data_IF_912781523283
#
_entry.id   IF_912781523283
#
_cell.length_a   1.000
_cell.length_b   1.000
_cell.length_c   1.000
_cell.angle_alpha   90.00
_cell.angle_beta   90.00
_cell.angle_gamma   90.00
#
_symmetry.space_group_name_H-M   'P 1'
#
loop_
_entity.id
_entity.type
_entity.pdbx_description
1 polymer ?
#
# COMPACT_ATOMS: atom_id res chain seq x y z
N UNK A 1 -8.88 -2.53 24.86
CA UNK A 1 -8.21 -1.66 26.59
C UNK A 1 -6.87 -2.25 27.23
N UNK A 2 -5.88 -1.91 26.71
CA UNK A 2 -4.85 -2.58 27.83
C UNK A 2 -5.09 -2.39 29.27
N UNK A 3 -5.15 -3.14 30.17
CA UNK A 3 -4.76 -3.23 31.44
C UNK A 3 -4.08 -2.04 32.06
N UNK A 4 -3.07 -1.49 31.33
CA UNK A 4 -2.04 -0.71 32.03
C UNK A 4 -2.44 0.57 31.09
N UNK A 5 -3.44 1.26 30.18
CA UNK A 5 -3.78 2.31 30.38
C UNK A 5 -3.10 2.75 28.83
N UNK A 6 -2.20 1.52 28.17
CA UNK A 6 -1.90 2.73 27.11
C UNK A 6 -2.72 1.70 25.97
N UNK A 7 -2.93 2.47 24.77
CA UNK A 7 -3.45 1.55 23.74
C UNK A 7 -2.70 0.71 22.84
N UNK A 8 -2.97 -0.07 22.08
CA UNK A 8 -1.69 -0.95 21.22
C UNK A 8 -1.18 -0.02 20.36
N UNK A 9 0.30 0.28 19.93
CA UNK A 9 0.79 0.37 18.70
C UNK A 9 0.49 -0.24 17.78
N UNK A 10 -0.82 0.30 16.95
CA UNK A 10 -0.73 -0.47 15.34
C UNK A 10 -0.36 0.22 14.28
N UNK A 11 0.22 0.20 13.17
CA UNK A 11 1.04 0.42 12.18
C UNK A 11 0.19 -0.13 10.83
N UNK A 12 0.39 0.85 9.93
CA UNK A 12 -0.58 0.15 8.87
C UNK A 12 0.26 1.02 7.19
N UNK A 13 1.10 0.18 6.47
CA UNK A 13 1.98 0.30 5.81
C UNK A 13 0.83 0.72 4.52
N UNK A 14 0.64 1.43 3.75
CA UNK A 14 -0.18 2.18 2.61
C UNK A 14 1.16 1.97 1.49
N UNK A 15 0.61 0.80 0.46
CA UNK A 15 0.87 1.54 -0.51
C UNK A 15 0.10 2.10 -1.63
N UNK A 16 0.64 3.04 -2.35
CA UNK A 16 -0.46 3.91 -3.43
C UNK A 16 -0.40 3.36 -4.89
N UNK A 17 0.19 2.47 -5.54
CA UNK A 17 0.23 1.48 -6.51
C UNK A 17 0.54 -0.11 -6.32
N UNK A 18 -0.58 -0.84 -6.99
CA UNK A 18 -0.33 -2.26 -6.72
C UNK A 18 0.97 -2.45 -6.40
N UNK A 19 1.74 -3.28 -5.49
CA UNK A 19 2.78 -3.76 -5.82
C UNK A 19 3.82 -4.57 -6.39
N UNK A 20 4.97 -4.22 -7.15
CA UNK A 20 5.21 -5.30 -8.68
C UNK A 20 4.90 -6.48 -8.72
N UNK A 21 5.44 -7.16 -6.97
CA UNK A 21 5.78 -8.61 -6.64
C UNK A 21 3.98 -9.39 -6.71
N UNK A 22 3.06 -8.28 -6.35
CA UNK A 22 2.05 -9.16 -6.51
C UNK A 22 1.00 -8.74 -7.60
N UNK A 23 1.27 -7.22 -8.56
CA UNK A 23 0.65 -6.79 -9.56
C UNK A 23 0.02 -8.01 -10.54
N UNK A 24 0.94 -9.36 -10.81
CA UNK A 24 0.63 -10.10 -12.38
C UNK A 24 -0.05 -11.36 -10.95
N UNK A 25 -0.06 -11.18 -9.40
CA UNK A 25 -0.54 -12.27 -9.15
C UNK A 25 -1.91 -12.33 -8.94
N UNK A 26 -2.81 -13.83 -9.10
CA UNK A 26 -4.38 -13.31 -8.70
C UNK A 26 -4.72 -12.85 -7.74
N UNK A 27 -5.87 -13.28 -7.32
CA UNK A 27 -6.33 -13.00 -5.55
C UNK A 27 -6.66 -14.26 -5.14
N UNK A 28 -6.06 -14.17 -4.18
CA UNK A 28 -6.74 -16.09 -3.55
C UNK A 28 -6.84 -15.69 -2.07
N UNK A 29 -8.30 -16.22 -1.87
CA UNK A 29 -8.60 -16.06 -0.12
C UNK A 29 -9.31 -17.94 0.28
N UNK A 30 -8.39 -17.98 1.11
CA UNK A 30 -8.53 -19.49 2.46
C UNK A 30 -7.74 -20.27 1.19
N UNK A 31 -6.49 -20.01 0.54
CA UNK A 31 -5.59 -21.00 -0.14
C UNK A 31 -6.75 -21.46 -1.74
N UNK A 32 -7.71 -20.40 -2.34
CA UNK A 32 -8.35 -20.60 -3.06
C UNK A 32 -8.39 -19.44 -4.08
N UNK A 33 -8.48 -19.44 -5.45
CA UNK A 33 -8.63 -18.43 -6.05
C UNK A 33 -9.96 -17.90 -5.87
N UNK A 34 -10.23 -16.48 -5.76
CA UNK A 34 -11.55 -15.39 -5.18
C UNK A 34 -12.36 -15.75 -6.01
N UNK A 35 -12.23 -15.66 -7.46
CA UNK A 35 -13.28 -15.96 -8.43
C UNK A 35 -13.51 -17.07 -8.71
N UNK A 36 -12.46 -18.19 -8.24
CA UNK A 36 -13.07 -19.48 -8.63
C UNK A 36 -14.46 -19.98 -8.66
N UNK A 37 -15.53 -20.60 -9.57
CA UNK A 37 -16.54 -20.90 -9.87
C UNK A 37 -17.54 -19.78 -9.17
N UNK A 38 -17.11 -18.50 -9.39
CA UNK A 38 -18.33 -17.45 -9.49
C UNK A 38 -18.56 -17.33 -10.89
N UNK A 39 -19.84 -17.13 -11.22
CA UNK A 39 -20.87 -17.06 -12.60
C UNK A 39 -21.70 -15.51 -11.85
N UNK A 40 -21.30 -14.31 -12.68
CA UNK A 40 -21.92 -12.90 -12.15
C UNK A 40 -21.06 -12.48 -13.68
N UNK A 41 -22.63 -11.74 -14.13
CA UNK A 41 -22.66 -11.54 -15.32
C UNK A 41 -22.03 -9.99 -15.22
N UNK A 42 -22.19 -9.19 -14.01
CA UNK A 42 -21.92 -7.71 -13.46
C UNK A 42 -20.35 -7.93 -13.18
N UNK A 43 -20.13 -8.87 -12.40
CA UNK A 43 -18.61 -9.30 -12.47
C UNK A 43 -17.29 -8.98 -13.57
N UNK A 44 -18.32 -10.34 -14.52
CA UNK A 44 -17.57 -10.25 -16.03
C UNK A 44 -17.45 -8.78 -16.65
N UNK A 45 -18.59 -8.63 -16.87
CA UNK A 45 -18.24 -6.82 -17.66
C UNK A 45 -17.30 -5.94 -16.79
N UNK A 46 -17.49 -5.88 -15.68
CA UNK A 46 -16.51 -5.12 -14.68
C UNK A 46 -15.04 -5.65 -15.16
N UNK A 47 -14.96 -7.03 -15.14
CA UNK A 47 -13.25 -7.60 -15.66
C UNK A 47 -13.25 -7.43 -17.19
N UNK A 48 -14.03 -7.43 -17.87
CA UNK A 48 -14.00 -7.08 -19.47
C UNK A 48 -13.54 -5.71 -19.85
N UNK A 49 -13.59 -4.98 -18.80
CA UNK A 49 -13.64 -3.28 -18.84
C UNK A 49 -12.45 -2.94 -18.45
N UNK A 50 -11.59 -3.96 -17.58
CA UNK A 50 -10.50 -3.83 -16.83
C UNK A 50 -9.07 -5.08 -17.70
N UNK A 51 -9.61 -5.70 -18.98
CA UNK A 51 -8.86 -6.26 -20.17
C UNK A 51 -9.04 -7.67 -19.82
N UNK A 52 -9.75 -8.37 -18.83
CA UNK A 52 -9.51 -9.60 -18.69
C UNK A 52 -11.17 -10.37 -19.02
N UNK A 53 -11.00 -11.71 -19.91
CA UNK A 53 -11.60 -12.20 -20.54
C UNK A 53 -12.62 -13.26 -19.10
N UNK A 54 -12.14 -13.78 -18.65
CA UNK A 54 -12.50 -14.42 -17.28
C UNK A 54 -12.36 -13.79 -16.09
N UNK A 55 -13.16 -13.84 -14.92
CA UNK A 55 -12.72 -13.60 -14.06
C UNK A 55 -11.42 -14.23 -13.19
N UNK A 56 -11.29 -15.24 -13.56
CA UNK A 56 -9.92 -16.20 -13.27
C UNK A 56 -8.40 -15.25 -13.52
N UNK A 57 -8.81 -14.24 -14.98
CA UNK A 57 -7.84 -13.79 -14.97
C UNK A 57 -7.55 -12.57 -14.45
N UNK A 58 -8.33 -12.15 -13.54
CA UNK A 58 -8.25 -10.47 -12.72
C UNK A 58 -6.66 -10.84 -12.10
N UNK A 59 -5.70 -9.83 -11.83
CA UNK A 59 -4.88 -9.91 -11.36
C UNK A 59 -4.89 -8.66 -10.28
N UNK A 60 -4.00 -8.62 -9.15
CA UNK A 60 -4.10 -7.45 -8.10
C UNK A 60 -4.08 -6.30 -9.36
N UNK A 61 -3.30 -5.70 -9.88
CA UNK A 61 -3.33 -4.58 -11.10
C UNK A 61 -4.19 -3.95 -11.48
N UNK A 62 -5.48 -4.87 -11.41
CA UNK A 62 -6.90 -4.52 -12.12
C UNK A 62 -7.43 -4.19 -10.88
N UNK A 63 -7.12 -4.22 -9.63
CA UNK A 63 -7.65 -3.53 -8.24
C UNK A 63 -7.56 -1.97 -8.06
N UNK A 64 -6.30 -1.37 -9.20
CA UNK A 64 -6.16 -0.16 -8.34
C UNK A 64 -7.10 0.61 -7.69
N UNK A 65 -8.05 1.06 -8.48
CA UNK A 65 -9.70 1.80 -8.41
C UNK A 65 -10.19 1.48 -6.89
N UNK A 66 -10.05 0.37 -6.65
CA UNK A 66 -10.22 -0.25 -5.04
C UNK A 66 -9.50 0.28 -4.20
N UNK A 67 -8.17 0.01 -4.42
CA UNK A 67 -7.12 0.44 -3.51
C UNK A 67 -7.14 2.00 -3.75
N UNK A 68 -7.27 2.63 -4.51
CA UNK A 68 -7.79 3.70 -3.93
C UNK A 68 -9.00 4.65 -3.50
N UNK A 69 -10.42 3.87 -3.43
CA UNK A 69 -10.88 4.17 -3.11
C UNK A 69 -10.57 3.81 -0.71
N UNK A 70 -10.05 2.84 -1.28
CA UNK A 70 -9.74 2.13 0.11
C UNK A 70 -8.81 3.24 0.82
N UNK A 71 -7.76 3.98 0.04
CA UNK A 71 -6.75 4.92 0.59
C UNK A 71 -7.44 6.07 0.72
N UNK A 72 -8.35 6.26 -0.11
CA UNK A 72 -9.28 7.46 -0.43
C UNK A 72 -10.31 7.35 1.15
N UNK A 73 -10.85 6.76 1.39
CA UNK A 73 -11.68 6.70 2.96
C UNK A 73 -11.07 6.26 4.06
N UNK A 74 -9.56 5.71 3.66
CA UNK A 74 -8.69 5.96 5.34
C UNK A 74 -8.22 7.13 5.71
N UNK A 75 -8.01 7.91 4.81
CA UNK A 75 -7.33 9.49 4.61
C UNK A 75 -8.40 10.38 5.16
N UNK A 76 -9.47 10.37 4.27
CA UNK A 76 -10.82 10.99 5.02
C UNK A 76 -10.69 10.72 6.62
N UNK A 77 -11.47 9.45 7.00
CA UNK A 77 -11.07 9.12 8.33
C UNK A 77 -10.40 9.99 9.23
N UNK A 78 -9.23 9.51 9.11
CA UNK A 78 -8.14 10.01 9.60
C UNK A 78 -7.96 11.74 9.62
N UNK A 79 -8.16 12.53 8.43
CA UNK A 79 -8.17 13.99 8.51
C UNK A 79 -9.36 14.90 9.37
N UNK A 80 -10.75 13.93 9.31
CA UNK A 80 -11.81 14.03 9.58
C UNK A 80 -11.58 14.31 11.62
N UNK A 81 -10.65 13.07 12.06
CA UNK A 81 -10.35 13.02 13.72
C UNK A 81 -12.29 11.97 14.23
N UNK A 82 -12.01 12.11 15.72
CA UNK A 82 -12.90 11.11 16.33
C UNK A 82 -14.48 12.38 16.22
N UNK A 83 -15.22 11.77 17.00
CA UNK A 83 -16.77 13.12 16.87
C UNK A 83 -16.79 13.82 17.79
N UNK A 84 -15.37 14.11 18.31
CA UNK A 84 -14.72 15.74 18.99
C UNK A 84 -14.12 15.90 18.27
N UNK A 85 -13.75 15.86 16.82
CA UNK A 85 -12.69 16.45 16.45
C UNK A 85 -11.48 16.24 16.66
N UNK A 86 -11.02 15.22 17.57
CA UNK A 86 -9.59 14.72 17.89
C UNK A 86 -9.01 13.75 16.51
N UNK A 87 -7.95 14.16 16.60
CA UNK A 87 -6.89 13.54 15.42
C UNK A 87 -7.17 11.99 15.47
N UNK A 88 -6.79 11.43 15.42
CA UNK A 88 -6.78 9.89 15.13
C UNK A 88 -5.02 9.37 15.54
N UNK A 89 -4.56 8.68 16.92
CA UNK A 89 -3.40 8.74 16.81
C UNK A 89 -2.95 7.44 16.53
N UNK A 90 -3.65 6.21 16.14
CA UNK A 90 -3.68 5.20 15.53
C UNK A 90 -4.52 5.09 14.44
N UNK A 91 -4.31 3.93 13.61
CA UNK A 91 -2.91 3.70 13.09
C UNK A 91 -2.27 4.23 12.27
N UNK A 92 -1.13 4.12 12.66
CA UNK A 92 -0.15 4.86 12.21
C UNK A 92 0.14 4.83 10.58
N UNK A 93 0.05 5.29 9.79
CA UNK A 93 0.11 5.31 8.54
C UNK A 93 1.56 5.37 7.86
N UNK A 94 2.25 4.67 7.28
CA UNK A 94 3.50 4.58 6.64
C UNK A 94 3.12 4.75 5.19
N UNK A 95 3.04 5.54 4.15
CA UNK A 95 3.30 5.46 2.73
C UNK A 95 4.71 5.30 2.33
N UNK A 96 4.59 4.13 0.77
CA UNK A 96 5.72 3.56 0.39
C UNK A 96 5.70 4.48 -0.89
N UNK A 97 6.40 5.46 -0.64
CA UNK A 97 6.98 6.40 -1.87
C UNK A 97 8.24 5.47 -2.86
N UNK A 98 7.62 5.07 -4.10
CA UNK A 98 8.22 4.11 -5.36
C UNK A 98 8.30 5.22 -6.43
N UNK A 99 9.41 4.29 -7.49
CA UNK A 99 9.99 5.48 -8.80
C UNK A 99 8.25 5.11 -9.46
N UNK A 100 7.29 4.14 -9.25
CA UNK A 100 5.87 4.68 -10.18
C UNK A 100 4.87 5.03 -9.13
N UNK A 101 5.45 6.24 -7.67
CA UNK A 101 4.45 6.41 -7.57
C UNK A 101 3.16 7.46 -8.19
N UNK A 102 2.11 7.51 -8.40
CA UNK A 102 1.33 8.55 -8.83
C UNK A 102 1.28 9.66 -7.91
N UNK A 103 2.37 10.49 -8.71
CA UNK A 103 2.00 12.23 -7.68
C UNK A 103 1.00 13.29 -8.50
N UNK A 104 0.60 12.47 -9.56
CA UNK A 104 -0.70 13.41 -9.93
C UNK A 104 -2.06 12.83 -9.69
N UNK A 105 -2.20 11.49 -9.41
CA UNK A 105 -3.04 10.85 -8.74
C UNK A 105 -4.66 11.72 -7.41
N UNK A 106 -5.87 11.13 -7.86
CA UNK A 106 -6.54 12.16 -7.59
C UNK A 106 -6.57 11.88 -5.83
N UNK A 107 -5.79 11.10 -5.05
CA UNK A 107 -5.64 11.14 -3.45
C UNK A 107 -4.60 11.69 -2.60
N UNK A 108 -3.43 11.97 -3.97
CA UNK A 108 -2.20 12.96 -3.22
C UNK A 108 -2.70 14.23 -2.54
N UNK A 109 -3.34 14.75 -3.17
CA UNK A 109 -4.14 16.12 -2.22
C UNK A 109 -4.53 16.17 -0.77
N UNK A 110 -4.87 15.08 -0.42
CA UNK A 110 -5.57 14.67 0.55
C UNK A 110 -4.68 14.09 1.27
N UNK A 111 -3.45 13.22 0.56
CA UNK A 111 -2.49 12.38 1.50
C UNK A 111 -1.60 13.89 1.99
N UNK A 112 -1.43 14.80 1.46
CA UNK A 112 -0.16 16.02 1.90
C UNK A 112 -1.55 17.04 3.03
N UNK A 113 -2.53 17.18 2.62
CA UNK A 113 -3.12 17.43 3.44
C UNK A 113 -3.04 16.96 5.05
N UNK A 114 -3.39 15.27 5.25
CA UNK A 114 -3.55 15.16 6.15
C UNK A 114 -2.07 15.28 6.80
N UNK A 115 -1.16 15.00 6.10
CA UNK A 115 0.61 15.13 6.40
C UNK A 115 0.48 16.57 6.86
N UNK A 116 0.03 17.19 6.59
CA UNK A 116 0.26 19.27 6.91
C UNK A 116 -0.39 19.15 8.14
N UNK A 117 -1.67 19.15 8.15
CA UNK A 117 -2.44 19.10 9.09
C UNK A 117 -2.59 18.35 10.51
N UNK A 118 -2.04 17.10 10.35
CA UNK A 118 -2.04 15.79 11.40
C UNK A 118 -0.68 15.47 11.75
N UNK A 119 0.41 15.72 10.70
CA UNK A 119 1.90 14.69 10.98
C UNK A 119 1.48 13.55 11.74
N UNK A 120 0.63 12.60 11.19
CA UNK A 120 0.35 11.04 11.49
C UNK A 120 0.94 10.27 10.49
N UNK A 121 1.34 10.91 9.10
CA UNK A 121 2.02 10.01 7.68
C UNK A 121 3.23 10.12 8.38
N UNK A 122 4.01 8.74 7.70
CA UNK A 122 5.28 8.54 7.89
C UNK A 122 4.86 8.34 6.27
N UNK A 123 6.51 8.67 5.67
CA UNK A 123 7.10 8.49 4.18
C UNK A 123 8.24 7.90 3.83
N UNK A 124 7.96 6.66 3.35
CA UNK A 124 9.20 5.42 3.23
C UNK A 124 9.70 5.98 1.89
N UNK A 125 11.18 6.51 1.34
CA UNK A 125 11.19 6.72 0.17
C UNK A 125 12.53 5.79 0.04
N UNK A 126 11.43 4.82 -1.18
CA UNK A 126 12.31 3.86 -2.32
C UNK A 126 12.88 4.83 -3.64
N UNK A 127 12.93 5.66 -3.97
CA UNK A 127 13.42 6.71 -4.75
C UNK A 127 14.58 6.23 -4.87
N UNK A 128 15.69 5.86 -5.65
CA UNK A 128 16.75 6.04 -5.95
C UNK A 128 17.59 4.81 -5.01
N UNK A 129 16.90 4.28 -3.73
CA UNK A 129 17.91 3.83 -3.19
C UNK A 129 18.05 2.03 -3.29
N UNK A 130 17.23 2.13 -4.46
CA UNK A 130 17.80 1.05 -5.08
C UNK A 130 18.75 -0.01 -6.04
N UNK A 131 19.65 1.50 -6.09
CA UNK A 131 20.89 1.27 -6.67
C UNK A 131 21.59 1.69 -6.31
N UNK A 132 23.07 1.49 -6.77
CA UNK A 132 24.34 1.61 -5.79
C UNK A 132 25.41 2.41 -7.63
N UNK A 133 26.42 2.34 -6.63
CA UNK A 133 27.33 3.04 -8.14
C UNK A 133 28.62 2.09 -8.08
N UNK A 134 28.72 1.60 -8.80
CA UNK A 134 29.88 0.44 -9.30
C UNK A 134 31.37 1.44 -9.58
N UNK A 135 32.14 0.49 -9.31
CA UNK A 135 33.96 1.40 -9.69
C UNK A 135 33.91 1.44 -10.70
N UNK A 136 33.46 1.89 -11.77
CA UNK A 136 33.24 2.53 -12.77
C UNK A 136 31.98 3.87 -13.08
N UNK A 137 31.79 4.12 -11.88
CA UNK A 137 30.82 5.54 -12.12
C UNK A 137 29.76 4.81 -12.46
N UNK A 138 29.00 3.86 -12.51
CA UNK A 138 27.95 3.84 -13.09
C UNK A 138 26.93 2.76 -12.23
N UNK A 139 25.50 3.88 -12.32
CA UNK A 139 24.29 3.53 -11.75
C UNK A 139 23.92 1.89 -11.91
N UNK A 140 23.89 0.94 -11.09
CA UNK A 140 23.79 -0.54 -10.75
C UNK A 140 21.92 -0.51 -9.89
N UNK A 141 22.24 -1.73 -10.09
CA UNK A 141 20.99 -1.82 -9.30
C UNK A 141 21.50 -2.98 -8.01
N UNK A 142 21.13 -2.41 -6.41
CA UNK A 142 22.05 -2.69 -5.35
C UNK A 142 21.10 -4.05 -4.78
N UNK A 143 21.42 -5.34 -4.80
CA UNK A 143 21.14 -6.23 -4.43
C UNK A 143 20.64 -6.72 -3.06
N UNK A 144 21.40 -5.78 -2.24
CA UNK A 144 21.41 -5.47 -0.91
C UNK A 144 20.18 -4.22 -0.52
N UNK A 145 19.71 -3.78 -1.58
CA UNK A 145 18.43 -2.71 -0.99
C UNK A 145 17.57 -3.38 -0.80
N UNK A 146 16.74 -2.45 0.41
CA UNK A 146 15.23 -2.97 0.78
C UNK A 146 14.17 -2.74 -0.64
N UNK A 147 13.63 -3.84 -0.56
CA UNK A 147 12.42 -3.62 -1.82
C UNK A 147 11.24 -3.33 -0.98
N UNK A 148 10.72 -2.04 -1.71
CA UNK A 148 9.57 -1.68 -1.33
C UNK A 148 8.28 -2.45 -1.30
N UNK A 149 8.25 -3.67 -2.09
CA UNK A 149 7.39 -4.34 -1.90
C UNK A 149 7.61 -5.40 -0.53
N UNK A 150 8.56 -5.61 -0.08
CA UNK A 150 8.87 -6.70 0.87
C UNK A 150 9.00 -5.88 2.30
N UNK A 151 9.56 -4.83 1.82
CA UNK A 151 9.74 -4.44 3.31
C UNK A 151 8.09 -3.28 3.84
N UNK A 152 7.65 -3.60 5.82
CA UNK A 152 6.56 -3.67 6.05
C UNK A 152 7.46 -2.64 7.33
N UNK A 153 7.30 -1.22 7.70
CA UNK A 153 7.34 -0.01 8.61
C UNK A 153 6.43 -1.06 10.03
N UNK A 154 6.88 -1.23 10.88
CA UNK A 154 6.36 -0.83 12.49
C UNK A 154 6.64 0.42 13.22
N UNK A 155 5.54 0.25 14.52
CA UNK A 155 5.58 1.44 14.79
C UNK A 155 6.53 2.92 15.54
N UNK A 156 8.14 2.21 15.71
CA UNK A 156 9.07 3.04 15.75
C UNK A 156 9.69 2.62 14.87
N UNK A 157 9.34 3.02 13.60
CA UNK A 157 10.35 2.67 12.36
C UNK A 157 11.35 1.33 11.93
N UNK A 158 10.60 0.39 12.99
CA UNK A 158 11.72 -0.99 12.84
C UNK A 158 10.73 -1.38 11.35
N UNK A 159 11.86 -1.43 10.28
CA UNK A 159 11.60 -2.23 8.67
C UNK A 159 11.48 -3.63 8.79
N UNK A 160 10.74 -4.28 8.55
CA UNK A 160 11.00 -6.08 8.39
C UNK A 160 10.77 -6.21 6.73
N UNK A 161 12.26 -6.59 6.75
CA UNK A 161 12.20 -7.10 5.52
C UNK A 161 11.68 -8.83 5.29
N UNK A 162 10.14 -9.21 4.57
CA UNK A 162 9.70 -10.38 4.54
C UNK A 162 10.39 -11.13 3.73
N UNK A 163 11.63 -11.02 3.05
CA UNK A 163 12.49 -11.99 2.55
C UNK A 163 13.45 -12.80 3.78
N UNK A 164 13.56 -12.14 5.02
CA UNK A 164 14.67 -12.86 5.28
C UNK A 164 13.64 -13.69 6.63
N UNK A 165 12.25 -13.77 6.56
CA UNK A 165 11.35 -14.50 7.15
C UNK A 165 10.48 -16.12 6.93
N UNK A 166 11.22 -16.27 5.31
CA UNK A 166 10.68 -17.08 4.06
C UNK A 166 11.90 -17.78 4.25
#
# INVERSE_FOLDING_TARGET
>A
PSRWGQSPFTNVTIDWTVPRDLRDQAPFSGGEHLFEGIEDANLLALARERGANKLTELTYKHFQKEMNLINKAFYEVLTEGDSTGQPFTFPIPTVNITEDFDWEGENVPLLFENAAKIGSSYFQNFIGSQYTVNQHGERVPDERAYKPDAVRSMCCRLQLDLRELL
#
